data_IF_228948821514
#
_entry.id   IF_228948821514
#
_cell.length_a   1.000
_cell.length_b   1.000
_cell.length_c   1.000
_cell.angle_alpha   90.00
_cell.angle_beta   90.00
_cell.angle_gamma   90.00
#
_symmetry.space_group_name_H-M   'P 1'
#
loop_
_entity.id
_entity.type
_entity.pdbx_description
1 polymer ?
#
# COMPACT_ATOMS: atom_id res chain seq x y z
N UNK A 1 26.40 -9.22 1.97
CA UNK A 1 25.62 -9.87 2.69
C UNK A 1 25.53 -10.00 4.51
N UNK A 2 26.67 -9.39 5.08
CA UNK A 2 26.29 -9.30 6.50
C UNK A 2 25.94 -8.17 6.84
N UNK A 3 25.49 -6.78 6.17
CA UNK A 3 24.82 -5.54 5.88
C UNK A 3 23.02 -6.26 6.44
N UNK A 4 22.99 -7.10 5.30
CA UNK A 4 21.34 -7.48 4.74
C UNK A 4 21.27 -8.07 5.87
N UNK A 5 21.89 -9.39 6.69
CA UNK A 5 21.48 -9.91 7.73
C UNK A 5 21.22 -8.80 9.15
N UNK A 6 22.22 -7.95 8.74
CA UNK A 6 21.95 -6.93 9.97
C UNK A 6 20.65 -6.24 10.21
N UNK A 7 20.40 -6.06 8.87
CA UNK A 7 19.09 -5.13 8.68
C UNK A 7 17.56 -6.20 8.95
N UNK A 8 18.05 -7.59 8.49
CA UNK A 8 16.55 -8.52 8.65
C UNK A 8 17.01 -9.07 10.38
N UNK A 9 17.88 -8.93 10.97
CA UNK A 9 17.84 -9.17 12.19
C UNK A 9 17.43 -8.07 13.35
N UNK A 10 17.75 -7.11 12.88
CA UNK A 10 17.62 -5.78 13.45
C UNK A 10 16.11 -5.32 13.08
N UNK A 11 15.42 -5.08 11.95
CA UNK A 11 14.09 -5.33 11.91
C UNK A 11 13.46 -6.47 12.60
N UNK A 12 13.25 -7.69 12.52
CA UNK A 12 12.65 -8.81 13.49
C UNK A 12 12.69 -8.20 14.71
N UNK A 13 13.72 -8.07 15.24
CA UNK A 13 13.66 -7.82 16.69
C UNK A 13 13.28 -6.72 17.34
N UNK A 14 12.94 -5.65 16.18
CA UNK A 14 12.16 -4.37 16.45
C UNK A 14 10.37 -4.67 16.33
N UNK A 15 10.35 -5.15 15.23
CA UNK A 15 8.96 -6.24 15.04
C UNK A 15 8.72 -7.20 16.57
N UNK A 16 9.49 -7.99 16.91
CA UNK A 16 8.88 -8.69 17.97
C UNK A 16 8.79 -7.92 19.36
N UNK A 17 9.59 -6.73 19.34
CA UNK A 17 9.35 -5.70 20.10
C UNK A 17 7.42 -5.11 20.21
N UNK A 18 6.89 -4.96 19.15
CA UNK A 18 6.10 -4.25 18.94
C UNK A 18 4.67 -5.10 19.25
N UNK A 19 5.14 -6.19 18.86
CA UNK A 19 4.75 -7.99 19.01
C UNK A 19 4.02 -7.84 20.51
N UNK A 20 5.37 -7.67 21.40
CA UNK A 20 5.11 -7.39 22.70
C UNK A 20 4.11 -6.54 23.41
N UNK A 21 3.88 -5.61 22.89
CA UNK A 21 3.57 -4.38 23.35
C UNK A 21 2.14 -4.39 22.76
N UNK A 22 1.80 -5.22 21.92
CA UNK A 22 0.39 -5.46 21.38
C UNK A 22 -0.11 -4.75 20.08
N UNK A 23 1.11 -4.10 19.29
CA UNK A 23 1.08 -3.44 18.26
C UNK A 23 1.57 -4.35 17.17
N UNK A 24 0.99 -4.14 15.93
CA UNK A 24 1.45 -4.95 14.81
C UNK A 24 2.63 -4.57 14.54
N UNK A 25 3.46 -5.87 13.96
CA UNK A 25 4.79 -6.50 14.31
C UNK A 25 5.13 -5.16 12.52
N UNK A 26 4.43 -4.99 11.75
CA UNK A 26 4.60 -3.96 11.12
C UNK A 26 5.08 -2.80 10.90
N UNK A 27 4.39 -2.39 11.65
CA UNK A 27 5.25 -1.34 12.27
C UNK A 27 6.07 -0.68 12.98
N UNK A 28 6.91 -2.15 13.57
CA UNK A 28 8.61 -2.12 13.65
C UNK A 28 8.88 -2.42 12.62
N UNK A 29 8.68 -3.08 11.99
CA UNK A 29 9.14 -3.33 10.63
C UNK A 29 9.70 -1.61 9.66
N UNK A 30 8.70 -1.48 9.65
CA UNK A 30 8.25 0.32 8.71
C UNK A 30 9.95 1.22 10.12
N UNK A 31 9.42 1.38 11.05
CA UNK A 31 10.41 1.95 11.98
C UNK A 31 11.45 2.05 11.87
N UNK A 32 11.98 0.10 11.70
CA UNK A 32 13.74 -0.03 11.79
C UNK A 32 14.10 0.33 10.06
N UNK A 33 13.06 0.14 9.20
CA UNK A 33 13.71 0.32 8.08
C UNK A 33 14.45 2.17 8.03
N UNK A 34 13.15 2.99 8.40
CA UNK A 34 13.28 4.40 9.30
C UNK A 34 14.58 4.55 9.66
N UNK A 35 14.99 3.99 10.68
CA UNK A 35 16.23 4.29 11.52
C UNK A 35 17.52 3.96 11.06
N UNK A 36 17.59 2.83 10.39
CA UNK A 36 18.36 2.34 9.55
C UNK A 36 18.77 3.32 8.25
N UNK A 37 18.11 3.92 7.91
CA UNK A 37 18.22 5.00 6.94
C UNK A 37 18.53 6.35 7.47
N UNK A 38 18.17 6.23 8.50
CA UNK A 38 19.05 7.97 9.73
C UNK A 38 19.87 7.76 10.16
N UNK A 39 20.52 6.11 10.18
CA UNK A 39 22.21 6.00 10.59
C UNK A 39 23.06 6.16 9.33
N UNK A 40 22.64 5.99 8.43
CA UNK A 40 23.54 6.04 6.80
C UNK A 40 23.22 4.83 6.03
N UNK A 41 22.67 3.80 6.69
CA UNK A 41 22.95 2.22 6.36
C UNK A 41 21.94 2.22 5.20
N UNK A 42 22.14 3.35 3.78
CA UNK A 42 21.04 3.16 3.07
C UNK A 42 21.27 2.42 1.65
N UNK A 43 22.90 2.33 1.55
CA UNK A 43 23.26 1.97 0.32
C UNK A 43 23.31 0.11 -0.49
N UNK A 44 22.71 -0.52 0.69
CA UNK A 44 22.49 -1.60 -0.19
C UNK A 44 21.13 -2.40 0.14
N UNK A 45 20.00 -1.18 -0.40
CA UNK A 45 18.64 -1.21 -0.10
C UNK A 45 18.48 -2.53 -1.33
N UNK A 46 18.97 -1.59 -2.62
CA UNK A 46 19.11 -2.64 -3.77
C UNK A 46 18.93 -4.13 -3.96
N UNK A 47 19.66 -4.77 -2.58
CA UNK A 47 19.58 -5.99 -3.01
C UNK A 47 18.43 -6.85 -1.95
N UNK A 48 17.26 -5.67 -0.91
CA UNK A 48 16.29 -6.10 -0.76
C UNK A 48 14.77 -5.83 -1.31
N UNK A 49 15.44 -5.31 -2.07
CA UNK A 49 13.92 -4.50 -3.02
C UNK A 49 13.65 -5.94 -4.21
N UNK A 50 13.73 -6.82 -4.87
CA UNK A 50 13.71 -8.48 -5.23
C UNK A 50 13.50 -8.87 -4.24
N UNK A 51 13.59 -9.34 -3.28
CA UNK A 51 12.86 -10.45 -1.62
C UNK A 51 11.33 -9.61 -1.54
N UNK A 52 11.44 -8.43 -1.38
CA UNK A 52 10.39 -7.22 -1.24
C UNK A 52 9.33 -7.36 -2.00
N UNK A 53 9.64 -7.34 -2.94
CA UNK A 53 8.75 -7.10 -4.73
C UNK A 53 7.50 -8.33 -4.81
N UNK A 54 8.28 -9.56 -4.37
CA UNK A 54 7.64 -11.08 -4.34
C UNK A 54 7.16 -11.22 -3.48
N UNK A 55 8.06 -10.92 -1.92
CA UNK A 55 7.01 -10.92 -0.51
C UNK A 55 5.65 -10.39 -0.73
N UNK A 56 5.32 -9.09 -1.57
CA UNK A 56 4.10 -8.28 -1.38
C UNK A 56 3.18 -9.34 -2.49
N UNK A 57 3.79 -9.46 -3.71
CA UNK A 57 3.03 -10.09 -4.35
C UNK A 57 2.70 -11.86 -4.38
N UNK A 58 3.50 -12.23 -3.26
CA UNK A 58 2.59 -13.67 -2.57
C UNK A 58 1.62 -13.07 -1.48
N UNK A 59 1.82 -12.48 -1.30
CA UNK A 59 0.78 -11.48 -0.14
C UNK A 59 -0.55 -11.46 -0.52
N UNK A 60 -0.36 -10.55 -1.35
CA UNK A 60 -1.38 -10.26 -2.66
C UNK A 60 -2.26 -11.47 -3.34
N UNK A 61 -1.31 -12.44 -3.38
CA UNK A 61 -1.69 -13.37 -4.52
C UNK A 61 -3.16 -14.60 -3.24
N UNK A 62 -1.69 -14.39 -1.95
CA UNK A 62 -2.66 -15.22 -0.44
C UNK A 62 -3.97 -14.84 0.17
N UNK A 63 -4.19 -13.83 -0.02
CA UNK A 63 -5.31 -12.87 0.18
C UNK A 63 -6.49 -13.51 -1.20
N UNK A 64 -5.94 -12.95 -2.42
CA UNK A 64 -7.14 -13.36 -3.30
C UNK A 64 -7.42 -14.84 -3.11
N UNK A 65 -6.72 -15.68 -2.98
CA UNK A 65 -6.89 -17.19 -2.48
C UNK A 65 -8.17 -16.79 -2.04
N UNK A 66 -7.89 -16.34 -0.93
CA UNK A 66 -9.44 -16.26 0.50
C UNK A 66 -10.83 -15.57 0.28
N UNK A 67 -10.74 -14.94 -0.81
CA UNK A 67 -12.02 -14.12 -1.68
C UNK A 67 -12.41 -14.92 -2.06
N UNK A 68 -13.71 -14.66 -2.14
CA UNK A 68 -14.75 -15.23 -3.11
C UNK A 68 -15.27 -14.58 -4.24
N UNK A 69 -15.12 -14.76 -5.92
CA UNK A 69 -15.24 -13.92 -6.51
C UNK A 69 -16.92 -13.65 -6.73
N UNK A 70 -17.81 -14.49 -6.25
CA UNK A 70 -19.12 -13.90 -6.03
C UNK A 70 -19.44 -12.27 -5.17
N UNK A 71 -18.37 -12.27 -4.30
CA UNK A 71 -18.52 -11.31 -2.81
C UNK A 71 -18.23 -10.10 -3.80
N UNK A 72 -17.52 -9.93 -4.93
CA UNK A 72 -17.80 -8.65 -5.82
C UNK A 72 -18.75 -8.24 -6.34
N UNK A 73 -19.83 -9.12 -6.63
CA UNK A 73 -20.89 -8.95 -7.55
C UNK A 73 -22.44 -8.38 -6.55
N UNK A 74 -21.54 -8.10 -5.48
CA UNK A 74 -22.59 -7.58 -4.43
C UNK A 74 -22.78 -6.18 -4.35
N UNK A 75 -24.35 -5.87 -4.99
CA UNK A 75 -24.48 -3.98 -4.98
C UNK A 75 -24.04 -3.40 -3.77
N UNK A 76 -24.52 -4.14 -2.82
CA UNK A 76 -24.46 -3.10 -1.04
C UNK A 76 -22.82 -3.03 -0.47
N UNK A 77 -22.07 -3.80 -1.41
CA UNK A 77 -20.78 -3.57 -1.25
C UNK A 77 -20.26 -2.15 -1.64
N UNK A 78 -20.23 -2.90 -3.26
CA UNK A 78 -20.38 -1.45 -4.31
C UNK A 78 -21.02 -0.18 -3.78
N UNK A 79 -22.12 0.19 -2.94
CA UNK A 79 -22.60 1.23 -2.59
C UNK A 79 -22.02 1.57 -1.67
N UNK A 80 -21.30 0.98 -0.78
CA UNK A 80 -20.49 0.94 0.81
C UNK A 80 -19.73 1.79 0.05
N UNK A 81 -18.59 1.01 -0.01
CA UNK A 81 -17.17 1.41 -1.70
C UNK A 81 -17.29 3.18 -1.77
N UNK A 82 -18.39 2.90 -2.54
CA UNK A 82 -18.24 4.41 -3.33
C UNK A 82 -18.72 5.53 -2.03
N UNK A 83 -19.65 4.94 -1.23
CA UNK A 83 -20.02 6.09 -0.35
C UNK A 83 -19.44 6.56 -0.01
N UNK A 84 -18.19 5.78 0.98
CA UNK A 84 -17.14 5.78 1.65
C UNK A 84 -16.30 6.65 0.97
N UNK A 85 -15.91 6.58 -0.40
CA UNK A 85 -14.88 6.62 -1.46
C UNK A 85 -14.81 8.46 -1.37
N UNK A 86 -16.26 8.43 -1.89
CA UNK A 86 -17.01 9.82 -2.10
C UNK A 86 -17.00 10.65 -0.94
N UNK A 87 -17.34 10.06 0.56
CA UNK A 87 -17.00 11.05 1.29
C UNK A 87 -15.97 11.19 2.28
N UNK A 88 -15.02 10.23 1.87
CA UNK A 88 -13.77 10.78 2.67
C UNK A 88 -12.84 11.39 1.64
N UNK A 89 -13.17 11.57 0.23
CA UNK A 89 -12.65 12.68 -0.38
C UNK A 89 -13.22 13.94 -0.48
N UNK A 90 -14.42 14.11 -0.06
CA UNK A 90 -15.28 15.52 -0.09
C UNK A 90 -14.36 15.96 1.15
N UNK A 91 -14.15 15.35 2.20
CA UNK A 91 -13.39 15.89 3.65
C UNK A 91 -12.14 16.52 3.56
N UNK A 92 -11.83 15.80 2.33
CA UNK A 92 -10.40 15.68 2.72
C UNK A 92 -10.61 17.01 1.05
N UNK A 93 -10.92 17.31 0.13
CA UNK A 93 -11.38 18.62 -0.49
C UNK A 93 -11.27 19.59 0.12
N UNK A 94 -12.49 19.13 1.08
CA UNK A 94 -12.88 20.71 2.56
C UNK A 94 -11.56 21.07 3.49
N UNK A 95 -11.20 20.17 3.90
CA UNK A 95 -10.00 20.60 4.86
C UNK A 95 -8.44 20.73 4.06
N UNK A 96 -8.67 20.33 2.71
CA UNK A 96 -7.20 20.77 1.89
C UNK A 96 -7.47 22.11 1.63
N UNK A 97 -5.70 22.81 2.36
CA UNK A 97 -5.70 24.14 2.00
C UNK A 97 -4.31 23.64 0.72
N UNK A 98 -4.38 22.51 0.00
CA UNK A 98 -3.58 22.31 -1.20
C UNK A 98 -4.03 23.56 -2.23
N UNK A 99 -2.82 24.77 -2.77
CA UNK A 99 -3.25 25.28 -3.92
C UNK A 99 -2.69 24.54 -4.89
N UNK A 100 -3.47 23.91 -5.64
CA UNK A 100 -3.76 23.07 -6.89
C UNK A 100 -4.37 23.19 -7.84
N UNK A 101 -4.56 23.07 -8.69
CA UNK A 101 -5.54 22.93 -10.17
C UNK A 101 -6.71 22.16 -9.67
N UNK A 102 -8.30 21.84 -10.08
CA UNK A 102 -9.00 21.75 -9.45
C UNK A 102 -9.14 19.80 -9.45
N UNK A 103 -8.71 19.17 -10.66
CA UNK A 103 -8.21 18.08 -11.18
C UNK A 103 -7.67 18.01 -10.30
N UNK A 104 -6.20 18.34 -10.26
CA UNK A 104 -5.02 17.61 -9.48
C UNK A 104 -5.62 17.04 -8.06
N UNK A 105 -6.18 18.79 -7.46
CA UNK A 105 -6.73 18.60 -5.75
C UNK A 105 -7.72 17.32 -5.86
N UNK A 106 -8.63 17.12 -6.76
CA UNK A 106 -9.72 16.16 -7.05
C UNK A 106 -8.86 14.69 -6.85
N UNK A 107 -7.98 14.28 -7.66
CA UNK A 107 -6.69 12.95 -7.82
C UNK A 107 -6.33 13.17 -6.42
N UNK A 108 -5.28 13.76 -6.09
CA UNK A 108 -4.66 13.74 -4.79
C UNK A 108 -5.70 13.27 -3.38
N UNK A 109 -7.12 13.88 -3.61
CA UNK A 109 -7.86 13.52 -2.18
C UNK A 109 -8.59 12.51 -2.48
N UNK A 110 -9.12 11.53 -3.88
CA UNK A 110 -9.27 10.51 -3.99
C UNK A 110 -8.53 9.51 -3.32
N UNK A 111 -6.96 9.89 -4.17
CA UNK A 111 -5.86 8.73 -4.26
C UNK A 111 -5.44 8.77 -2.01
N UNK A 112 -5.83 9.82 -1.35
CA UNK A 112 -5.85 9.40 0.33
C UNK A 112 -7.03 9.03 0.39
N UNK A 113 -8.07 9.01 0.03
CA UNK A 113 -9.20 8.26 0.47
C UNK A 113 -9.05 7.09 0.11
N UNK A 114 -8.46 6.20 -0.21
CA UNK A 114 -7.93 4.74 -0.43
C UNK A 114 -7.22 4.41 0.55
N UNK A 115 -7.34 2.95 1.20
CA UNK A 115 -6.85 2.29 2.57
C UNK A 115 -5.53 1.71 1.39
N UNK A 116 -4.23 1.23 2.21
CA UNK A 116 -3.07 0.38 2.10
C UNK A 116 -3.94 -1.16 2.47
N UNK A 117 -3.96 -2.35 1.72
CA UNK A 117 -4.23 -3.67 0.90
C UNK A 117 -3.63 -4.47 1.78
N UNK A 118 -2.27 -4.12 2.04
CA UNK A 118 -0.84 -4.39 3.07
C UNK A 118 -1.11 -4.76 4.31
N UNK A 119 -1.61 -3.11 4.95
CA UNK A 119 -1.33 -2.76 5.90
C UNK A 119 -2.70 -3.76 6.88
N UNK A 120 -3.75 -3.01 6.01
CA UNK A 120 -5.04 -3.89 7.19
C UNK A 120 -4.75 -4.81 7.04
N UNK A 121 -4.44 -5.80 6.16
CA UNK A 121 -4.46 -7.46 6.10
C UNK A 121 -3.68 -8.07 7.05
N UNK A 122 -2.31 -7.42 7.16
CA UNK A 122 -1.28 -7.43 7.68
C UNK A 122 -1.56 -7.42 9.68
N UNK A 123 -2.42 -6.17 9.58
CA UNK A 123 -3.06 -6.07 11.12
C UNK A 123 -4.33 -6.96 11.52
N UNK A 124 -5.36 -7.53 10.42
CA UNK A 124 -6.41 -8.24 10.51
C UNK A 124 -5.76 -9.67 10.43
N UNK A 125 -4.42 -10.03 10.56
CA UNK A 125 -4.08 -11.44 10.01
C UNK A 125 -3.06 -11.48 11.69
N UNK A 126 -2.48 -10.38 12.14
CA UNK A 126 -2.15 -10.53 13.34
C UNK A 126 -2.94 -10.74 14.92
N UNK A 127 -4.28 -10.04 14.49
CA UNK A 127 -5.30 -10.10 15.84
C UNK A 127 -6.12 -11.45 15.06
N UNK A 128 -5.36 -12.36 14.23
CA UNK A 128 -6.30 -13.28 13.67
C UNK A 128 -7.99 -13.45 13.70
N UNK A 129 -8.05 -12.08 12.76
CA UNK A 129 -9.85 -11.37 12.58
C UNK A 129 -9.70 -11.39 10.62
N UNK A 130 -8.75 -12.27 10.49
CA UNK A 130 -8.79 -11.95 9.12
C UNK A 130 -9.96 -13.02 8.20
N UNK A 131 -10.36 -14.04 8.99
CA UNK A 131 -11.77 -14.72 8.64
C UNK A 131 -12.84 -14.32 8.73
N UNK A 132 -13.08 -13.04 9.91
CA UNK A 132 -14.11 -12.67 10.69
C UNK A 132 -15.33 -12.19 9.34
N UNK A 133 -16.41 -12.36 9.91
CA UNK A 133 -17.25 -11.18 8.82
C UNK A 133 -16.53 -10.12 8.51
N UNK A 134 -16.18 -9.00 9.82
CA UNK A 134 -15.97 -7.48 9.54
C UNK A 134 -14.57 -7.59 9.03
N UNK A 135 -13.51 -8.69 9.47
CA UNK A 135 -12.11 -8.42 8.71
C UNK A 135 -11.99 -9.02 6.92
N UNK A 136 -13.02 -9.92 6.46
CA UNK A 136 -13.46 -9.88 5.08
C UNK A 136 -14.08 -9.25 4.53
N UNK A 137 -15.20 -8.38 4.88
CA UNK A 137 -15.69 -6.86 4.79
C UNK A 137 -14.84 -6.06 4.38
N UNK A 138 -13.70 -5.86 5.37
CA UNK A 138 -13.01 -4.81 5.51
C UNK A 138 -11.90 -4.94 3.74
N UNK A 139 -11.78 -6.23 3.95
CA UNK A 139 -10.68 -6.59 2.74
C UNK A 139 -10.96 -6.58 1.57
N UNK A 140 -12.63 -6.97 1.59
CA UNK A 140 -13.46 -6.47 0.13
C UNK A 140 -13.41 -5.27 -0.43
N UNK A 141 -13.94 -4.59 0.31
CA UNK A 141 -14.09 -2.84 0.60
C UNK A 141 -12.41 -2.15 -0.18
N UNK A 142 -11.58 -2.91 0.75
CA UNK A 142 -10.03 -2.66 -0.09
C UNK A 142 -9.66 -2.85 -1.05
N UNK A 143 -10.28 -3.99 -1.72
CA UNK A 143 -9.85 -4.74 -2.77
C UNK A 143 -10.39 -3.66 -3.73
N UNK A 144 -12.10 -3.66 -3.52
CA UNK A 144 -12.36 -2.69 -4.47
C UNK A 144 -12.40 -0.99 -4.65
N UNK A 145 -11.52 -0.65 -4.12
CA UNK A 145 -10.62 0.54 -3.61
C UNK A 145 -9.25 0.67 -4.62
N UNK A 146 -8.81 -0.70 -4.83
CA UNK A 146 -7.60 -0.73 -5.27
C UNK A 146 -8.00 -1.04 -6.93
N UNK A 147 -9.44 -2.12 -7.17
CA UNK A 147 -9.63 -1.47 -8.65
C UNK A 147 -10.25 -0.33 -8.96
N UNK A 148 -10.50 0.28 -8.51
CA UNK A 148 -11.22 1.49 -8.66
C UNK A 148 -10.09 2.52 -9.27
N UNK A 149 -9.08 2.84 -8.14
CA UNK A 149 -7.19 3.02 -8.33
C UNK A 149 -7.23 2.35 -9.89
N UNK A 150 -6.97 1.40 -10.15
CA UNK A 150 -6.08 0.78 -11.28
C UNK A 150 -7.17 1.76 -12.27
N UNK A 151 -8.41 1.80 -12.46
CA UNK A 151 -9.09 2.69 -13.42
C UNK A 151 -9.05 4.07 -13.83
N UNK A 152 -8.60 4.36 -12.64
CA UNK A 152 -8.31 6.10 -12.35
C UNK A 152 -6.85 6.28 -12.95
N UNK A 153 -5.81 5.37 -12.74
CA UNK A 153 -4.53 5.30 -13.10
C UNK A 153 -4.39 5.44 -14.70
N UNK A 154 -5.46 4.25 -14.92
CA UNK A 154 -5.49 3.80 -16.40
C UNK A 154 -5.86 5.34 -17.23
N UNK A 155 -6.95 5.47 -16.68
CA UNK A 155 -7.92 6.88 -17.32
C UNK A 155 -6.98 8.02 -17.33
N UNK A 156 -6.26 8.23 -16.53
CA UNK A 156 -4.78 8.92 -16.24
C UNK A 156 -4.02 9.38 -17.28
N UNK A 157 -3.25 7.85 -17.61
CA UNK A 157 -2.08 7.21 -18.67
C UNK A 157 -2.97 7.79 -19.92
N UNK A 158 -4.21 7.28 -20.26
CA UNK A 158 -4.90 7.63 -21.25
C UNK A 158 -4.73 9.35 -22.20
N UNK A 159 -5.23 10.35 -21.09
CA UNK A 159 -5.95 11.68 -20.77
C UNK A 159 -4.74 13.05 -21.27
N UNK A 160 -2.93 12.13 -21.41
CA UNK A 160 -2.24 12.71 -21.61
C UNK A 160 -2.13 14.17 -20.44
N UNK A 161 -2.49 13.67 -19.03
CA UNK A 161 -1.96 14.19 -18.05
C UNK A 161 -0.96 13.44 -17.69
N UNK A 162 0.03 14.22 -18.21
CA UNK A 162 1.51 13.37 -18.33
C UNK A 162 2.64 14.01 -16.90
N UNK A 163 2.15 13.11 -15.96
CA UNK A 163 2.70 12.98 -14.68
C UNK A 163 4.03 12.33 -15.47
N UNK A 164 4.87 13.12 -15.70
CA UNK A 164 6.14 12.69 -16.33
C UNK A 164 7.40 11.57 -15.21
N UNK A 165 6.91 10.57 -16.11
CA UNK A 165 7.78 9.20 -15.29
C UNK A 165 8.82 9.67 -16.36
N UNK A 166 9.97 10.63 -16.12
CA UNK A 166 10.72 10.69 -16.88
C UNK A 166 12.53 10.23 -16.10
N UNK A 167 12.23 9.47 -15.15
CA UNK A 167 13.03 9.34 -14.76
C UNK A 167 13.10 7.58 -14.26
N UNK A 168 13.25 6.78 -14.97
CA UNK A 168 13.66 5.37 -15.39
C UNK A 168 14.15 4.61 -16.31
N UNK A 169 15.04 5.66 -17.07
CA UNK A 169 15.82 4.93 -18.28
C UNK A 169 16.85 4.80 -17.20
N UNK A 170 17.81 3.42 -17.04
CA UNK A 170 18.77 3.01 -16.79
C UNK A 170 19.59 3.92 -17.60
N UNK A 171 20.98 4.18 -18.18
CA UNK A 171 21.97 4.85 -18.99
C UNK A 171 22.24 3.36 -19.14
N UNK A 172 21.99 2.35 -20.42
CA UNK A 172 22.72 1.50 -21.12
C UNK A 172 23.97 1.99 -21.45
N UNK A 173 25.11 2.20 -20.94
CA UNK A 173 26.57 2.67 -21.51
C UNK A 173 27.05 1.34 -21.86
N UNK A 174 26.65 0.65 -23.10
CA UNK A 174 27.68 0.02 -23.71
C UNK A 174 28.20 0.98 -24.22
N UNK A 175 29.21 0.99 -24.18
CA UNK A 175 30.71 1.25 -25.28
C UNK A 175 31.66 0.20 -25.37
N UNK A 176 32.02 -0.34 -26.42
CA UNK A 176 32.60 -1.05 -26.76
C UNK A 176 34.41 -1.07 -26.34
#
# INVERSE_FOLDING_TARGET
>A
MELVLIWMTGAFLVGQLFRIISLPPLVGFILSGYIFTMLGMSDDIGLLSMPAEIGVELLLFSIGLKIKPSAFLNRYLLIVVLVHTIFITAIYLLLSGIDLPLEGKIIICVALSFSSTVIATKSLESRKELTSFHGRLSVLIIIFQDIIALFLLGYMQSSNLSVSYTHLTLPTNREV
#
